data_IF_353325445524
#
_entry.id   IF_353325445524
#
_cell.length_a   1.000
_cell.length_b   1.000
_cell.length_c   1.000
_cell.angle_alpha   90.00
_cell.angle_beta   90.00
_cell.angle_gamma   90.00
#
_symmetry.space_group_name_H-M   'P 1'
#
loop_
_entity.id
_entity.type
_entity.pdbx_description
1 polymer ?
#
# COMPACT_ATOMS: atom_id res chain seq x y z
N UNK A 1 -64.12 -36.83 40.19
CA UNK A 1 -62.74 -36.80 40.87
C UNK A 1 -61.76 -37.43 39.94
N UNK A 2 -61.08 -36.45 39.30
CA UNK A 2 -60.02 -36.19 38.80
C UNK A 2 -58.17 -36.48 39.06
N UNK A 3 -57.18 -37.37 38.60
CA UNK A 3 -56.05 -37.96 38.94
C UNK A 3 -54.94 -36.74 39.34
N UNK A 4 -54.65 -36.87 40.41
CA UNK A 4 -53.05 -36.21 40.74
C UNK A 4 -51.53 -36.81 40.22
N UNK A 5 -50.83 -36.10 39.14
CA UNK A 5 -50.03 -36.74 38.76
C UNK A 5 -48.80 -35.99 38.88
N UNK A 6 -47.46 -36.74 39.08
CA UNK A 6 -46.53 -35.80 39.66
C UNK A 6 -45.41 -35.11 38.60
N UNK A 7 -45.19 -33.69 39.59
CA UNK A 7 -44.76 -32.65 38.53
C UNK A 7 -43.39 -32.38 39.40
N UNK A 8 -42.71 -32.96 40.43
CA UNK A 8 -41.40 -32.64 41.12
C UNK A 8 -39.96 -33.50 40.05
N UNK A 9 -40.09 -34.33 39.82
CA UNK A 9 -39.19 -34.90 39.93
C UNK A 9 -38.33 -34.26 37.76
N UNK A 10 -39.24 -33.76 37.28
CA UNK A 10 -38.90 -33.49 36.09
C UNK A 10 -38.02 -31.92 36.55
N UNK A 11 -38.55 -31.60 37.04
CA UNK A 11 -37.90 -30.09 37.32
C UNK A 11 -36.15 -30.25 38.09
N UNK A 12 -35.76 -31.53 38.61
CA UNK A 12 -34.51 -31.41 38.90
C UNK A 12 -33.47 -31.98 37.84
N UNK A 13 -34.41 -33.38 36.77
CA UNK A 13 -33.07 -33.84 36.05
C UNK A 13 -33.14 -32.82 34.75
N UNK A 14 -33.76 -31.63 34.59
CA UNK A 14 -33.79 -30.44 34.00
C UNK A 14 -32.40 -29.30 34.48
N UNK A 15 -32.27 -29.10 35.80
CA UNK A 15 -31.40 -28.25 36.43
C UNK A 15 -30.19 -29.31 36.70
N UNK A 16 -30.23 -30.38 36.45
CA UNK A 16 -29.08 -31.59 36.40
C UNK A 16 -28.72 -31.30 35.36
N UNK A 17 -29.15 -31.14 34.05
CA UNK A 17 -28.34 -31.27 32.83
C UNK A 17 -27.88 -29.73 32.43
N UNK A 18 -28.66 -28.83 32.92
CA UNK A 18 -27.90 -27.28 33.12
C UNK A 18 -26.44 -27.35 33.13
N UNK A 19 -26.26 -27.99 34.50
CA UNK A 19 -25.16 -28.67 35.46
C UNK A 19 -23.73 -29.19 34.70
N UNK A 20 -24.71 -30.27 34.12
CA UNK A 20 -23.88 -31.15 33.66
C UNK A 20 -22.96 -29.88 32.11
N UNK A 21 -24.20 -29.34 31.84
CA UNK A 21 -23.67 -28.54 30.46
C UNK A 21 -22.93 -27.82 30.10
N UNK A 22 -23.47 -26.88 31.81
CA UNK A 22 -22.32 -25.62 31.90
C UNK A 22 -21.03 -26.19 32.23
N UNK A 23 -20.90 -27.40 33.20
CA UNK A 23 -19.63 -28.22 33.37
C UNK A 23 -19.03 -28.42 31.87
N UNK A 24 -19.66 -29.07 31.40
CA UNK A 24 -19.38 -29.18 29.76
C UNK A 24 -18.76 -28.20 28.85
N UNK A 25 -19.42 -27.07 29.18
CA UNK A 25 -18.73 -25.96 28.28
C UNK A 25 -17.78 -25.24 28.99
N UNK A 26 -17.64 -25.32 30.33
CA UNK A 26 -16.40 -25.07 30.92
C UNK A 26 -15.43 -25.70 30.62
N UNK A 27 -15.54 -26.98 30.43
CA UNK A 27 -14.55 -28.05 30.24
C UNK A 27 -14.13 -27.63 28.26
N UNK A 28 -14.39 -27.30 27.68
CA UNK A 28 -14.65 -26.81 26.21
C UNK A 28 -13.51 -25.11 26.15
N UNK A 29 -13.19 -24.36 27.09
CA UNK A 29 -12.52 -23.24 26.80
C UNK A 29 -11.31 -23.05 25.74
N UNK A 30 -11.55 -23.46 24.49
CA UNK A 30 -10.94 -23.89 23.34
C UNK A 30 -9.63 -22.99 23.57
N UNK A 31 -8.48 -23.27 23.76
CA UNK A 31 -7.29 -22.27 24.02
C UNK A 31 -6.75 -22.24 22.55
N UNK A 32 -7.82 -20.75 21.86
CA UNK A 32 -7.23 -20.00 20.80
C UNK A 32 -5.60 -19.76 20.68
N UNK A 33 -4.81 -19.69 19.96
CA UNK A 33 -3.46 -19.10 19.98
C UNK A 33 -4.00 -18.02 18.90
N UNK A 34 -2.63 -17.23 19.10
CA UNK A 34 -2.81 -16.49 18.26
C UNK A 34 -1.31 -16.11 18.07
N UNK A 35 -1.03 -15.05 17.00
CA UNK A 35 0.65 -14.59 16.73
C UNK A 35 0.87 -13.25 17.44
N UNK A 36 1.47 -13.04 18.26
CA UNK A 36 2.32 -11.97 19.16
C UNK A 36 3.41 -11.35 18.90
N UNK A 37 3.74 -10.22 18.89
CA UNK A 37 4.54 -9.41 18.63
C UNK A 37 5.50 -8.96 20.23
N UNK A 38 6.73 -9.65 20.41
CA UNK A 38 7.13 -10.17 21.53
C UNK A 38 8.20 -8.80 21.73
N UNK A 39 8.85 -7.94 22.33
CA UNK A 39 9.41 -7.26 22.99
C UNK A 39 10.02 -7.56 23.88
N UNK A 40 11.66 -7.62 23.76
CA UNK A 40 12.64 -8.21 24.72
C UNK A 40 13.65 -6.96 24.83
N UNK A 41 13.98 -6.87 26.21
CA UNK A 41 15.46 -5.75 26.60
C UNK A 41 17.02 -7.00 26.15
N UNK A 42 17.49 -6.22 24.93
CA UNK A 42 18.51 -7.04 24.75
C UNK A 42 19.75 -6.97 25.42
N UNK A 43 19.54 -6.10 26.50
CA UNK A 43 20.75 -6.16 27.31
C UNK A 43 20.72 -7.37 28.67
N UNK A 44 19.62 -7.65 28.71
CA UNK A 44 19.48 -9.19 29.56
C UNK A 44 19.73 -10.27 28.72
N UNK A 45 19.80 -10.00 27.65
CA UNK A 45 20.51 -11.25 26.39
C UNK A 45 21.44 -12.53 27.82
N UNK A 46 21.13 -13.53 28.21
CA UNK A 46 22.24 -14.42 28.80
C UNK A 46 23.46 -14.88 27.65
N UNK A 47 24.76 -14.32 28.28
CA UNK A 47 26.20 -14.57 27.74
C UNK A 47 25.90 -15.97 26.89
N UNK A 48 25.32 -16.85 27.45
CA UNK A 48 25.44 -18.32 27.26
C UNK A 48 24.54 -18.43 25.56
N UNK A 49 24.26 -17.61 25.02
CA UNK A 49 23.71 -17.58 23.94
C UNK A 49 24.62 -16.88 22.88
N UNK A 50 24.93 -17.90 21.62
CA UNK A 50 25.83 -17.18 20.74
C UNK A 50 24.90 -16.00 19.72
N UNK A 51 24.15 -16.26 19.83
CA UNK A 51 22.96 -15.26 18.67
C UNK A 51 21.79 -15.05 19.18
N UNK A 52 20.94 -13.85 18.96
CA UNK A 52 19.42 -13.34 19.52
C UNK A 52 18.75 -14.85 19.21
N UNK A 53 18.74 -15.09 17.89
CA UNK A 53 17.78 -16.39 17.15
C UNK A 53 17.56 -17.09 17.99
N UNK A 54 18.84 -17.97 18.42
CA UNK A 54 18.96 -18.53 19.50
C UNK A 54 18.40 -18.65 21.11
N UNK A 55 18.89 -17.64 21.65
CA UNK A 55 18.48 -17.29 22.80
C UNK A 55 16.42 -16.81 22.28
N UNK A 56 15.74 -16.74 21.55
CA UNK A 56 14.69 -16.30 21.28
C UNK A 56 13.95 -18.06 21.19
N UNK A 57 14.86 -19.31 20.53
CA UNK A 57 14.34 -20.15 20.13
C UNK A 57 14.15 -21.08 21.30
N UNK A 58 14.89 -20.75 22.09
CA UNK A 58 15.36 -21.54 23.75
C UNK A 58 14.46 -21.01 24.49
N UNK A 59 13.84 -19.65 24.38
CA UNK A 59 13.18 -19.11 25.16
C UNK A 59 11.48 -19.68 25.08
N UNK A 60 10.93 -20.04 23.29
CA UNK A 60 9.83 -20.81 22.98
C UNK A 60 9.65 -21.79 23.51
N UNK A 61 11.24 -22.73 23.65
CA UNK A 61 11.09 -24.34 23.93
C UNK A 61 11.14 -24.29 25.78
N UNK A 62 11.26 -23.16 26.25
CA UNK A 62 11.24 -23.53 28.02
C UNK A 62 9.96 -23.14 28.17
N UNK A 63 9.42 -21.80 27.25
CA UNK A 63 7.35 -21.83 27.60
C UNK A 63 6.70 -22.93 27.16
N UNK A 64 7.53 -23.94 25.90
CA UNK A 64 6.69 -25.69 25.59
C UNK A 64 6.64 -25.79 26.70
N UNK A 65 8.24 -26.62 27.48
CA UNK A 65 8.06 -27.19 28.53
C UNK A 65 7.78 -26.51 29.95
N UNK A 66 7.38 -25.48 29.96
CA UNK A 66 6.95 -25.11 31.47
C UNK A 66 5.25 -24.99 30.87
N UNK A 67 4.43 -25.07 30.14
CA UNK A 67 3.11 -24.90 30.14
C UNK A 67 2.86 -25.86 29.11
N UNK A 68 1.89 -27.01 29.91
CA UNK A 68 1.58 -28.14 29.65
C UNK A 68 0.07 -27.81 28.71
N UNK A 69 0.47 -28.03 27.27
CA UNK A 69 -0.25 -27.90 26.30
C UNK A 69 -1.37 -29.16 26.00
N UNK A 70 -2.34 -28.83 26.41
CA UNK A 70 -3.56 -29.57 26.01
C UNK A 70 -3.34 -30.45 24.19
N UNK A 71 -2.58 -31.42 24.41
CA UNK A 71 -2.00 -32.23 22.89
C UNK A 71 -3.51 -32.77 22.44
N UNK A 72 -4.19 -31.73 21.95
CA UNK A 72 -5.52 -32.47 21.24
C UNK A 72 -4.93 -32.43 19.44
N UNK A 73 -5.28 -33.30 18.45
CA UNK A 73 -4.52 -33.14 17.33
C UNK A 73 -4.40 -31.72 16.59
N UNK A 74 -5.31 -30.74 17.18
CA UNK A 74 -5.41 -29.64 16.17
C UNK A 74 -5.00 -28.38 16.78
N UNK A 75 -4.16 -28.89 18.16
CA UNK A 75 -3.89 -28.02 18.68
C UNK A 75 -2.05 -27.72 18.80
N UNK A 76 -1.43 -26.85 17.99
CA UNK A 76 -0.25 -26.76 17.48
C UNK A 76 1.08 -26.36 18.85
N UNK A 77 1.87 -26.48 19.30
CA UNK A 77 2.88 -25.99 20.23
C UNK A 77 2.74 -24.80 19.61
N UNK A 78 3.94 -24.24 20.95
CA UNK A 78 4.22 -22.77 20.41
C UNK A 78 5.07 -23.02 20.06
N UNK A 79 5.64 -22.15 18.69
CA UNK A 79 6.15 -21.31 17.53
C UNK A 79 6.73 -20.38 16.87
N UNK A 80 8.27 -20.42 17.37
CA UNK A 80 8.27 -18.87 16.75
C UNK A 80 8.68 -18.86 15.46
N UNK A 81 7.80 -17.46 14.83
CA UNK A 81 7.54 -16.76 13.27
C UNK A 81 8.87 -16.30 12.96
N UNK A 82 9.63 -15.66 13.62
CA UNK A 82 10.62 -14.70 13.18
C UNK A 82 11.39 -14.28 14.25
N UNK A 83 12.46 -13.80 14.66
CA UNK A 83 13.52 -13.22 15.18
C UNK A 83 13.39 -11.94 15.01
N UNK A 84 14.01 -10.88 15.52
CA UNK A 84 14.15 -9.77 15.44
C UNK A 84 15.32 -9.29 16.18
N UNK A 85 16.36 -8.60 15.49
CA UNK A 85 17.56 -7.53 16.32
C UNK A 85 18.26 -6.43 15.76
N UNK A 86 17.14 -6.09 14.45
CA UNK A 86 17.66 -4.65 14.04
C UNK A 86 17.09 -3.31 14.46
N UNK A 87 15.61 -3.60 14.40
CA UNK A 87 14.42 -2.52 13.85
C UNK A 87 13.91 -2.52 15.50
N UNK A 88 13.94 -3.57 15.91
CA UNK A 88 13.13 -3.89 17.37
C UNK A 88 14.23 -5.02 17.56
N UNK A 89 14.08 -4.99 18.94
CA UNK A 89 14.65 -6.91 20.17
C UNK A 89 13.43 -7.51 20.17
N UNK A 90 13.21 -8.68 19.81
CA UNK A 90 12.35 -9.39 20.59
C UNK A 90 12.27 -10.42 19.19
N UNK A 91 11.06 -11.27 19.27
CA UNK A 91 10.36 -11.94 18.18
C UNK A 91 9.10 -12.00 18.13
N UNK A 92 8.31 -12.62 17.00
CA UNK A 92 6.97 -13.01 17.03
C UNK A 92 6.61 -14.49 16.77
N UNK A 93 6.23 -14.80 17.94
CA UNK A 93 5.76 -16.54 17.98
C UNK A 93 4.10 -16.58 18.14
N UNK A 94 3.59 -17.91 17.82
CA UNK A 94 1.98 -18.45 17.71
C UNK A 94 2.25 -18.38 19.25
N UNK A 95 0.89 -18.01 20.11
CA UNK A 95 1.29 -18.43 21.74
C UNK A 95 -0.45 -18.51 22.14
N UNK A 96 -0.33 -19.57 23.03
CA UNK A 96 -1.47 -19.50 23.69
C UNK A 96 -1.57 -18.55 24.68
N UNK A 97 -2.93 -17.96 25.34
CA UNK A 97 -3.18 -16.98 26.39
C UNK A 97 -2.05 -17.18 27.34
N UNK A 98 -2.12 -18.43 28.14
CA UNK A 98 -1.13 -19.25 29.14
C UNK A 98 0.25 -19.47 28.79
N UNK A 99 0.52 -19.28 27.54
CA UNK A 99 1.50 -19.44 27.32
C UNK A 99 2.81 -17.84 27.10
N UNK A 100 1.74 -16.96 26.36
CA UNK A 100 1.69 -15.48 27.04
C UNK A 100 2.13 -15.16 28.13
N UNK A 101 0.96 -15.02 29.03
CA UNK A 101 1.43 -15.49 30.60
C UNK A 101 2.77 -15.56 31.27
N UNK A 102 2.78 -16.94 30.92
CA UNK A 102 4.25 -17.02 31.05
C UNK A 102 5.39 -16.60 30.70
N UNK A 103 5.16 -16.18 29.46
CA UNK A 103 6.03 -15.48 28.85
C UNK A 103 6.47 -14.00 29.16
N UNK A 104 5.81 -13.11 30.08
CA UNK A 104 5.19 -12.07 30.65
C UNK A 104 6.09 -11.94 31.61
N UNK A 105 6.71 -13.49 31.74
CA UNK A 105 7.27 -13.07 33.95
C UNK A 105 8.72 -13.81 33.45
N UNK A 106 9.30 -13.84 32.18
CA UNK A 106 10.34 -14.37 32.05
C UNK A 106 11.35 -13.03 32.21
N UNK A 107 12.49 -12.77 32.74
CA UNK A 107 13.91 -11.81 32.40
C UNK A 107 13.54 -11.20 31.13
N UNK A 108 13.76 -9.81 31.16
CA UNK A 108 13.71 -9.35 29.43
C UNK A 108 12.34 -8.97 28.52
N UNK A 109 11.78 -9.16 29.38
CA UNK A 109 10.46 -8.84 28.96
C UNK A 109 9.90 -7.98 29.31
N UNK A 110 9.37 -7.15 27.45
CA UNK A 110 9.13 -5.62 28.32
C UNK A 110 7.56 -5.16 27.73
N UNK A 111 7.31 -6.28 26.67
CA UNK A 111 6.13 -5.67 25.81
C UNK A 111 5.52 -7.07 24.71
N UNK A 112 4.38 -7.06 24.86
CA UNK A 112 3.91 -7.91 23.87
C UNK A 112 2.42 -7.82 23.59
N UNK A 113 2.40 -7.86 22.42
CA UNK A 113 1.09 -7.07 21.64
C UNK A 113 0.39 -8.67 20.25
N UNK A 114 -0.78 -8.79 19.97
CA UNK A 114 -1.61 -9.62 19.01
C UNK A 114 -0.82 -8.70 17.85
N UNK A 115 -0.48 -9.75 16.67
CA UNK A 115 -0.11 -9.94 15.44
C UNK A 115 -1.28 -9.37 15.09
N UNK A 116 -1.34 -8.31 13.92
CA UNK A 116 -2.70 -7.79 13.38
C UNK A 116 -2.44 -7.61 11.87
N UNK A 117 -3.30 -7.97 10.71
CA UNK A 117 -3.51 -7.17 9.67
C UNK A 117 -2.82 -5.96 9.69
N UNK A 118 -2.00 -5.84 7.84
CA UNK A 118 -2.55 -4.33 7.89
C UNK A 118 -3.05 -3.97 6.78
N UNK A 119 -3.58 -2.86 6.59
CA UNK A 119 -3.97 -2.39 5.46
C UNK A 119 -3.88 -1.39 4.40
N UNK A 120 -3.72 -1.06 3.04
CA UNK A 120 -2.82 -0.28 2.38
C UNK A 120 -4.06 0.92 2.08
N UNK A 121 -3.94 1.92 2.92
CA UNK A 121 -4.50 2.92 3.05
C UNK A 121 -4.34 3.92 1.79
N UNK A 122 -5.22 4.24 0.97
CA UNK A 122 -5.49 5.52 -0.47
C UNK A 122 -6.30 5.98 -0.03
N UNK A 123 -7.53 6.17 0.50
CA UNK A 123 -8.86 6.96 1.24
C UNK A 123 -7.87 7.61 2.01
N UNK A 124 -6.80 7.48 3.05
CA UNK A 124 -6.91 7.87 4.28
C UNK A 124 -5.43 8.79 4.08
N UNK A 125 -4.37 8.41 3.11
CA UNK A 125 -3.24 8.83 2.89
C UNK A 125 -2.79 10.40 3.18
N UNK A 126 -3.60 11.18 2.79
CA UNK A 126 -3.75 12.85 3.27
C UNK A 126 -3.99 13.07 4.45
N UNK A 127 -4.75 11.96 5.70
CA UNK A 127 -4.91 12.08 6.51
C UNK A 127 -4.01 11.89 7.93
N UNK A 128 -3.31 10.70 7.39
CA UNK A 128 -1.99 10.37 7.94
C UNK A 128 -1.06 11.21 7.90
N UNK A 129 -0.85 11.86 6.55
CA UNK A 129 0.38 12.86 6.23
C UNK A 129 -0.07 14.40 7.06
N UNK A 130 -1.15 14.49 8.02
CA UNK A 130 -2.09 15.72 8.31
C UNK A 130 -2.71 16.60 7.07
N UNK A 131 -2.27 16.33 6.06
CA UNK A 131 -3.01 17.52 5.29
C UNK A 131 -3.93 17.62 5.52
N UNK A 132 -4.55 19.53 5.82
CA UNK A 132 -6.29 19.29 6.30
C UNK A 132 -6.12 20.74 5.69
N UNK A 133 -7.56 21.31 5.58
CA UNK A 133 -7.96 22.61 4.69
C UNK A 133 -7.91 23.68 5.84
N UNK A 134 -7.76 23.15 6.74
CA UNK A 134 -7.40 24.47 7.87
C UNK A 134 -6.69 24.80 8.13
N UNK A 135 -5.41 24.21 7.82
CA UNK A 135 -4.01 24.60 8.57
C UNK A 135 -2.72 23.76 8.09
N UNK A 136 -1.34 24.49 7.17
CA UNK A 136 -0.75 23.34 6.56
C UNK A 136 -0.13 23.99 5.02
N UNK A 137 0.32 22.58 4.68
CA UNK A 137 0.65 22.98 2.99
C UNK A 137 -0.83 23.11 1.72
N UNK A 138 -1.62 22.53 2.70
CA UNK A 138 -3.18 22.61 2.00
C UNK A 138 -3.76 24.00 1.39
N UNK A 139 -3.85 24.98 2.63
CA UNK A 139 -4.17 26.08 2.64
C UNK A 139 -3.18 27.13 1.87
N UNK A 140 -1.61 27.13 2.16
CA UNK A 140 -0.82 27.47 1.61
C UNK A 140 -0.09 27.12 0.51
N UNK A 141 -0.78 26.26 -0.39
CA UNK A 141 -0.63 25.79 -1.74
C UNK A 141 -2.00 25.63 -2.56
N UNK A 142 -3.01 26.22 -2.03
CA UNK A 142 -4.70 26.30 -2.50
C UNK A 142 -4.58 24.43 -3.25
N UNK A 143 -4.39 23.92 -2.24
CA UNK A 143 -3.96 22.43 -2.74
C UNK A 143 -3.28 22.08 -3.60
N UNK A 144 -2.36 22.91 -4.05
CA UNK A 144 -1.52 22.39 -5.49
C UNK A 144 -1.83 23.02 -6.80
N UNK A 145 -3.14 24.20 -6.42
CA UNK A 145 -3.65 24.95 -7.69
C UNK A 145 -2.53 25.53 -8.60
N UNK A 146 -2.84 25.05 -10.24
CA UNK A 146 -1.88 25.71 -10.70
C UNK A 146 -0.41 25.41 -10.79
N UNK A 147 -0.41 24.53 -9.97
CA UNK A 147 1.08 23.58 -10.37
C UNK A 147 0.28 22.29 -11.34
N UNK A 148 1.40 21.89 -12.54
CA UNK A 148 1.33 21.18 -13.12
C UNK A 148 1.98 19.89 -12.99
N UNK A 149 1.75 18.72 -12.71
CA UNK A 149 2.27 17.28 -12.45
C UNK A 149 2.46 16.47 -13.62
N UNK A 150 3.34 16.05 -13.98
CA UNK A 150 3.80 15.71 -15.30
C UNK A 150 4.30 14.21 -14.67
N UNK A 151 3.22 12.95 -15.63
CA UNK A 151 3.25 11.58 -15.10
C UNK A 151 4.05 10.61 -16.44
N UNK A 152 4.93 10.48 -15.85
CA UNK A 152 5.80 9.82 -17.00
C UNK A 152 5.05 8.13 -16.91
N UNK A 153 4.02 7.53 -17.47
CA UNK A 153 3.96 6.01 -17.03
C UNK A 153 3.22 5.51 -18.21
N UNK A 154 2.33 4.22 -17.96
CA UNK A 154 1.71 3.17 -19.10
C UNK A 154 0.40 4.35 -19.72
N UNK A 155 0.21 5.52 -19.26
CA UNK A 155 -1.17 6.34 -20.18
C UNK A 155 -1.80 6.87 -18.99
N UNK A 156 -2.97 6.98 -18.49
CA UNK A 156 -4.01 7.66 -17.58
C UNK A 156 -5.52 6.96 -18.63
N UNK A 157 -6.58 6.64 -17.48
CA UNK A 157 -7.89 6.46 -17.89
C UNK A 157 -8.68 7.29 -17.92
N UNK A 158 -8.94 8.39 -18.63
CA UNK A 158 -9.72 9.61 -18.59
C UNK A 158 -11.08 9.94 -17.66
N UNK A 159 -11.56 9.37 -17.98
CA UNK A 159 -12.68 8.35 -17.40
C UNK A 159 -12.96 8.70 -16.32
N UNK A 160 -12.01 8.20 -15.27
CA UNK A 160 -11.83 8.18 -13.99
C UNK A 160 -12.53 9.37 -13.20
N UNK A 161 -13.45 8.71 -12.08
CA UNK A 161 -13.95 9.83 -10.82
C UNK A 161 -12.48 11.13 -10.47
N UNK A 162 -11.73 10.59 -10.35
CA UNK A 162 -10.17 11.16 -9.90
C UNK A 162 -9.84 11.95 -10.84
N UNK A 163 -10.12 11.96 -12.14
CA UNK A 163 -9.62 13.31 -13.22
C UNK A 163 -10.66 13.93 -13.67
N UNK A 164 -11.89 13.65 -13.27
CA UNK A 164 -13.21 15.04 -13.29
C UNK A 164 -12.45 16.24 -12.76
N UNK A 165 -12.90 17.41 -13.01
CA UNK A 165 -12.34 18.95 -12.98
C UNK A 165 -13.08 19.93 -12.48
N UNK A 166 -14.40 19.34 -10.94
CA UNK A 166 -14.87 19.84 -10.57
C UNK A 166 -14.24 20.79 -9.32
N UNK A 167 -14.82 21.97 -9.44
CA UNK A 167 -14.08 22.82 -8.77
C UNK A 167 -12.83 23.49 -9.08
N UNK A 168 -12.08 23.22 -10.48
CA UNK A 168 -10.79 23.29 -10.75
C UNK A 168 -11.10 24.90 -11.59
N UNK A 169 -9.75 25.50 -11.50
CA UNK A 169 -10.03 27.16 -12.26
C UNK A 169 -9.49 26.69 -13.54
N UNK A 170 -9.64 27.46 -14.78
CA UNK A 170 -9.16 27.74 -15.81
C UNK A 170 -7.97 26.97 -16.02
N UNK A 171 -7.18 26.50 -17.30
CA UNK A 171 -6.01 26.17 -16.92
C UNK A 171 -4.79 27.17 -17.19
N UNK A 172 -4.03 26.93 -16.80
CA UNK A 172 -2.66 28.23 -16.78
C UNK A 172 -2.30 28.63 -18.15
N UNK A 173 -2.08 29.72 -18.18
CA UNK A 173 -2.03 30.46 -19.79
C UNK A 173 -0.35 30.06 -19.98
N UNK A 174 0.58 29.69 -19.25
CA UNK A 174 1.81 28.79 -19.05
C UNK A 174 1.73 28.15 -19.74
N UNK A 175 0.80 27.00 -19.96
CA UNK A 175 0.61 25.41 -19.96
C UNK A 175 1.00 25.06 -21.63
N UNK A 176 1.79 24.54 -21.88
CA UNK A 176 1.78 24.70 -23.91
C UNK A 176 1.75 23.05 -24.03
N UNK A 177 1.78 22.14 -23.25
CA UNK A 177 1.09 20.34 -24.08
C UNK A 177 0.13 20.71 -24.13
N UNK A 178 -0.41 19.49 -25.16
CA UNK A 178 -1.30 18.77 -25.93
C UNK A 178 -2.13 18.09 -25.50
N UNK A 179 -3.57 18.12 -25.88
CA UNK A 179 -4.23 16.45 -25.53
C UNK A 179 -3.95 15.54 -27.07
N UNK A 180 -3.20 14.60 -27.09
CA UNK A 180 -2.61 14.02 -28.77
C UNK A 180 -3.92 12.87 -28.78
N UNK A 181 -4.40 12.76 -30.38
CA UNK A 181 -5.74 12.43 -30.15
C UNK A 181 -4.62 10.45 -30.67
N UNK A 182 -5.32 9.28 -30.17
CA UNK A 182 -4.74 8.45 -30.76
C UNK A 182 -6.19 7.42 -30.46
N UNK A 183 -6.24 6.03 -30.77
CA UNK A 183 -6.83 4.54 -30.72
C UNK A 183 -7.67 4.87 -29.54
N UNK A 184 -9.00 5.13 -29.15
CA UNK A 184 -9.78 5.37 -28.39
C UNK A 184 -9.25 6.43 -27.17
N UNK A 185 -8.43 7.46 -28.07
CA UNK A 185 -7.98 8.56 -27.00
C UNK A 185 -8.69 10.02 -27.96
N UNK A 186 -9.45 10.63 -27.72
CA UNK A 186 -9.68 12.08 -28.48
C UNK A 186 -9.17 13.77 -27.75
N UNK A 187 -9.02 14.39 -28.55
CA UNK A 187 -8.84 15.56 -27.76
C UNK A 187 -9.74 16.12 -26.39
N UNK A 188 -10.79 16.20 -26.75
CA UNK A 188 -12.21 15.84 -25.55
C UNK A 188 -11.72 15.77 -24.29
N UNK A 189 -11.26 14.43 -24.07
CA UNK A 189 -10.20 13.54 -22.91
C UNK A 189 -9.62 14.58 -21.96
N UNK A 190 -9.44 15.68 -22.37
CA UNK A 190 -8.16 16.38 -21.71
C UNK A 190 -9.70 17.49 -20.88
N UNK A 191 -9.16 17.80 -20.08
CA UNK A 191 -10.32 18.79 -19.41
C UNK A 191 -9.34 20.11 -18.06
N UNK A 192 -9.66 20.70 -17.49
CA UNK A 192 -9.12 21.61 -16.64
C UNK A 192 -8.29 20.71 -15.32
N UNK A 193 -8.59 18.98 -15.63
CA UNK A 193 -7.92 18.59 -14.57
C UNK A 193 -6.86 17.72 -15.23
N UNK A 194 -7.22 16.85 -16.11
CA UNK A 194 -6.34 16.40 -17.23
C UNK A 194 -5.70 17.42 -18.28
N UNK A 195 -4.65 18.09 -18.32
CA UNK A 195 -4.44 19.33 -19.14
C UNK A 195 -3.66 18.84 -20.33
N UNK A 196 -3.44 17.83 -19.88
CA UNK A 196 -2.07 17.35 -21.63
C UNK A 196 -2.25 15.88 -21.31
N UNK A 197 -2.44 14.91 -22.42
CA UNK A 197 -2.07 13.67 -22.53
C UNK A 197 -1.18 13.56 -23.72
N UNK A 198 -0.08 13.18 -23.33
CA UNK A 198 0.89 12.29 -24.65
C UNK A 198 1.64 10.93 -24.62
N UNK A 199 1.96 10.54 -25.62
CA UNK A 199 2.64 9.29 -25.78
C UNK A 199 3.74 9.16 -27.08
N UNK A 200 4.37 8.24 -26.40
CA UNK A 200 5.64 8.17 -26.91
C UNK A 200 5.84 6.46 -27.37
N UNK A 201 6.36 6.41 -28.67
CA UNK A 201 6.04 4.77 -28.67
C UNK A 201 7.16 4.78 -29.83
N UNK A 202 8.16 5.68 -30.60
CA UNK A 202 8.73 5.60 -31.49
C UNK A 202 10.05 4.69 -31.54
N UNK A 203 10.15 4.66 -30.01
CA UNK A 203 11.26 2.94 -30.04
C UNK A 203 10.79 2.16 -30.09
N UNK A 204 9.12 1.86 -29.93
CA UNK A 204 8.40 0.38 -30.20
C UNK A 204 8.80 -0.07 -31.80
N UNK A 205 8.68 1.30 -32.57
CA UNK A 205 8.24 0.97 -33.83
C UNK A 205 9.64 0.87 -34.38
N UNK A 206 10.84 1.46 -34.13
CA UNK A 206 12.02 1.48 -34.11
C UNK A 206 12.64 -0.06 -34.13
N UNK A 207 12.46 -0.68 -33.36
CA UNK A 207 12.72 -1.67 -32.39
C UNK A 207 12.10 -2.92 -33.78
N UNK A 208 10.80 -2.79 -33.53
CA UNK A 208 9.97 -4.09 -34.57
C UNK A 208 8.76 -2.95 -35.78
N UNK A 209 8.95 -2.58 -36.48
CA UNK A 209 8.51 -1.52 -37.79
C UNK A 209 7.18 -2.53 -38.06
N UNK A 210 6.88 -3.82 -37.78
CA UNK A 210 5.65 -4.71 -37.78
C UNK A 210 4.80 -4.40 -36.59
N UNK A 211 5.03 -4.02 -35.60
CA UNK A 211 4.47 -4.21 -34.20
C UNK A 211 2.89 -3.54 -34.39
N UNK A 212 1.95 -3.86 -34.37
CA UNK A 212 0.92 -3.00 -34.32
C UNK A 212 0.35 -2.97 -32.65
N UNK A 213 0.31 -1.73 -32.44
CA UNK A 213 0.33 -0.80 -31.29
C UNK A 213 -1.20 -1.46 -31.27
N UNK A 214 -1.71 -1.65 -29.99
CA UNK A 214 -3.28 -1.99 -30.04
C UNK A 214 -3.70 -0.94 -29.27
N UNK A 215 -3.50 -0.09 -28.02
CA UNK A 215 -3.48 1.05 -27.81
C UNK A 215 -2.30 2.10 -28.07
N UNK A 216 -2.84 2.75 -29.38
CA UNK A 216 -1.79 3.71 -29.69
C UNK A 216 -2.47 5.31 -29.32
N UNK A 217 -2.17 5.25 -28.31
CA UNK A 217 -2.52 6.50 -27.58
C UNK A 217 -2.30 6.41 -25.85
N UNK A 218 -2.95 7.93 -25.48
CA UNK A 218 -2.29 7.82 -23.98
C UNK A 218 -3.28 7.17 -22.47
N UNK A 219 -4.39 6.26 -23.46
CA UNK A 219 -5.05 5.48 -22.45
C UNK A 219 -4.09 4.42 -22.01
N UNK A 220 -4.57 4.23 -20.41
CA UNK A 220 -3.85 3.23 -19.94
C UNK A 220 -4.60 1.88 -20.57
N UNK A 221 -3.74 0.95 -20.12
CA UNK A 221 -4.46 -0.16 -20.43
C UNK A 221 -3.80 -1.50 -19.41
N UNK A 222 -3.00 -0.94 -18.41
CA UNK A 222 -2.26 -1.38 -17.66
C UNK A 222 -2.92 -1.43 -16.05
N UNK A 223 -3.28 0.22 -15.72
CA UNK A 223 -3.51 0.51 -14.75
C UNK A 223 -2.83 1.40 -14.01
N UNK A 224 -1.40 1.05 -14.09
CA UNK A 224 -0.41 1.67 -12.89
C UNK A 224 0.02 3.24 -13.42
N UNK A 225 -0.11 3.74 -14.22
CA UNK A 225 -0.16 5.55 -14.81
C UNK A 225 -1.19 5.93 -13.65
N UNK A 226 -2.21 5.35 -14.55
CA UNK A 226 -3.68 5.58 -13.58
C UNK A 226 -4.23 5.90 -12.40
N UNK A 227 -3.33 4.53 -11.48
CA UNK A 227 -2.79 4.64 -9.79
C UNK A 227 -2.28 5.23 -9.27
N UNK A 228 -1.12 5.64 -10.20
CA UNK A 228 0.08 7.02 -9.69
C UNK A 228 -0.48 8.31 -9.90
N UNK A 229 -0.92 8.40 -11.19
CA UNK A 229 -1.68 9.97 -11.60
C UNK A 229 -2.58 10.26 -10.50
N UNK A 230 -3.22 9.00 -9.64
CA UNK A 230 -4.76 9.66 -9.17
C UNK A 230 -3.78 10.08 -7.62
N UNK A 231 -2.92 9.10 -6.71
CA UNK A 231 -2.32 9.13 -5.92
C UNK A 231 -2.09 10.48 -5.67
N UNK A 232 -0.75 10.81 -7.08
CA UNK A 232 -0.41 12.49 -6.71
C UNK A 232 -1.28 13.63 -6.98
N UNK A 233 -2.44 12.90 -7.48
CA UNK A 233 -3.10 14.51 -7.73
C UNK A 233 -4.80 13.87 -8.49
N UNK A 234 -5.19 13.01 -7.79
CA UNK A 234 -6.76 12.46 -7.86
C UNK A 234 -7.47 13.65 -7.38
N UNK A 235 -8.78 14.19 -7.98
CA UNK A 235 -9.44 15.00 -7.25
C UNK A 235 -10.48 14.55 -6.65
N UNK A 236 -11.22 14.68 -5.46
CA UNK A 236 -12.03 14.41 -4.87
C UNK A 236 -13.25 12.92 -5.84
N UNK A 237 -12.93 12.07 -5.18
CA UNK A 237 -13.96 10.79 -5.74
C UNK A 237 -14.58 10.34 -4.48
N UNK A 238 -15.71 10.53 -4.17
CA UNK A 238 -16.79 10.50 -3.36
C UNK A 238 -17.15 8.94 -3.71
N UNK A 239 -17.06 8.51 -2.01
CA UNK A 239 -18.08 6.86 -2.22
C UNK A 239 -17.14 5.40 -2.98
N UNK A 240 -16.02 5.88 -3.08
CA UNK A 240 -14.70 4.65 -3.47
C UNK A 240 -14.15 4.23 -2.36
N UNK A 241 -14.43 2.96 -3.22
CA UNK A 241 -13.70 1.53 -2.42
C UNK A 241 -12.87 0.42 -3.01
N UNK A 242 -12.15 -0.62 -2.46
CA UNK A 242 -11.67 -1.59 -2.95
C UNK A 242 -12.17 -2.43 -2.97
N UNK A 243 -13.55 -3.10 -2.98
CA UNK A 243 -14.24 -4.60 -3.31
C UNK A 243 -15.02 -4.25 -1.68
N UNK A 244 -15.06 -2.66 -1.29
CA UNK A 244 -15.75 -2.52 0.06
C UNK A 244 -14.70 -2.40 1.35
N UNK A 245 -13.39 -1.99 1.19
CA UNK A 245 -12.63 -1.76 1.86
C UNK A 245 -11.71 -0.71 1.58
N UNK A 246 -11.37 -0.02 2.40
CA UNK A 246 -10.97 1.67 2.70
C UNK A 246 -11.65 2.46 2.06
N UNK A 247 -13.40 2.65 2.70
CA UNK A 247 -14.20 3.04 2.14
C UNK A 247 -14.30 4.92 2.22
N UNK A 248 -14.10 5.38 1.67
CA UNK A 248 -14.16 7.10 1.45
C UNK A 248 -14.40 7.74 0.79
N UNK A 249 -13.87 9.16 0.52
CA UNK A 249 -13.31 10.01 -0.44
C UNK A 249 -12.06 9.79 -0.90
N UNK A 250 -11.47 9.47 -2.12
CA UNK A 250 -10.16 9.34 -2.74
C UNK A 250 -10.33 11.06 -3.09
N UNK A 251 -8.71 11.02 -2.53
CA UNK A 251 -8.07 12.01 -3.42
C UNK A 251 -6.35 11.84 -3.75
N UNK A 252 -5.95 12.54 -4.30
CA UNK A 252 -4.60 12.88 -4.39
C UNK A 252 -3.90 13.46 -3.21
N UNK A 253 -2.51 13.45 -2.80
CA UNK A 253 -1.79 14.85 -2.41
C UNK A 253 -1.95 16.12 -2.29
N UNK A 254 -2.23 16.51 -3.88
CA UNK A 254 -2.27 17.63 -4.38
C UNK A 254 -3.51 17.53 -5.08
N UNK A 255 -4.72 17.31 -4.41
CA UNK A 255 -6.24 17.55 -5.18
C UNK A 255 -6.46 18.45 -6.29
N UNK A 256 -5.95 19.55 -6.04
CA UNK A 256 -5.76 20.89 -7.37
C UNK A 256 -4.81 21.06 -7.90
N UNK A 257 -3.69 20.08 -8.06
CA UNK A 257 -2.53 20.40 -8.92
C UNK A 257 -3.60 19.70 -10.76
N UNK A 258 -2.80 20.39 -11.65
CA UNK A 258 -3.12 19.55 -12.78
C UNK A 258 -1.86 17.91 -13.04
N UNK A 259 -2.58 17.66 -14.16
CA UNK A 259 -2.30 16.30 -14.21
C UNK A 259 -1.98 16.51 -16.10
N UNK A 260 -0.46 16.23 -16.42
CA UNK A 260 -0.22 15.94 -17.45
C UNK A 260 0.45 14.55 -17.72
N UNK A 261 0.25 13.67 -18.67
CA UNK A 261 0.30 12.58 -18.89
C UNK A 261 1.48 12.17 -20.04
N UNK A 262 2.27 11.79 -19.70
CA UNK A 262 3.41 11.15 -20.58
C UNK A 262 3.58 9.74 -20.65
N UNK A 263 2.75 8.72 -21.97
CA UNK A 263 3.41 7.59 -22.21
C UNK A 263 4.38 7.02 -22.25
N UNK A 264 4.64 6.34 -21.61
CA UNK A 264 6.12 5.68 -23.02
C UNK A 264 5.87 3.95 -22.44
N UNK A 265 5.37 3.62 -21.63
CA UNK A 265 4.99 2.06 -21.55
C UNK A 265 3.71 1.59 -22.26
N UNK A 266 3.83 0.84 -22.78
CA UNK A 266 2.84 -0.12 -23.73
C UNK A 266 2.93 -1.53 -23.51
N UNK A 267 1.87 -1.71 -23.73
CA UNK A 267 1.93 -3.67 -23.50
C UNK A 267 2.65 -3.98 -24.46
N UNK A 268 3.25 -3.79 -25.67
CA UNK A 268 4.39 -4.00 -27.19
C UNK A 268 5.72 -3.78 -26.68
N UNK A 269 5.51 -3.20 -25.58
CA UNK A 269 6.88 -2.35 -25.31
C UNK A 269 7.08 -1.36 -24.27
N UNK A 270 8.67 -1.49 -23.73
CA UNK A 270 9.01 0.26 -23.20
C UNK A 270 10.50 0.12 -23.12
N UNK A 271 10.81 1.28 -24.10
CA UNK A 271 12.07 1.46 -24.02
C UNK A 271 12.46 3.19 -23.57
N UNK A 272 13.76 3.00 -23.42
CA UNK A 272 14.19 4.16 -22.36
C UNK A 272 14.25 5.92 -23.33
N UNK A 273 13.97 5.16 -25.03
CA UNK A 273 14.28 6.54 -25.93
C UNK A 273 12.99 6.80 -25.49
N UNK A 274 12.12 6.35 -25.96
CA UNK A 274 10.61 6.93 -25.02
C UNK A 274 10.53 7.32 -24.19
N UNK A 275 10.80 7.20 -23.40
CA UNK A 275 10.93 7.72 -21.43
C UNK A 275 12.02 9.07 -22.01
N UNK A 276 12.88 8.97 -22.75
CA UNK A 276 13.57 10.31 -22.19
C UNK A 276 13.30 11.08 -23.20
N UNK A 277 12.32 10.56 -23.98
CA UNK A 277 11.56 11.71 -25.29
C UNK A 277 10.37 12.02 -24.27
N UNK A 278 9.73 11.67 -23.70
CA UNK A 278 8.78 11.88 -22.93
C UNK A 278 8.68 12.84 -21.41
N UNK A 279 9.87 12.88 -21.09
CA UNK A 279 10.61 13.21 -20.29
C UNK A 279 11.15 15.02 -20.47
N UNK A 280 11.79 15.16 -21.73
CA UNK A 280 11.95 16.05 -22.27
C UNK A 280 10.93 17.05 -22.72
N UNK A 281 9.57 16.26 -23.58
CA UNK A 281 8.68 17.07 -23.96
C UNK A 281 8.09 17.09 -22.95
N UNK A 282 7.84 17.02 -21.58
CA UNK A 282 7.26 16.97 -20.56
C UNK A 282 7.85 18.52 -19.60
N UNK A 283 9.44 18.74 -20.11
CA UNK A 283 9.87 19.66 -19.29
C UNK A 283 9.97 20.96 -20.53
N UNK A 284 9.73 20.88 -21.80
CA UNK A 284 9.58 21.64 -22.32
C UNK A 284 7.69 22.18 -22.23
N UNK A 285 7.28 21.14 -22.29
CA UNK A 285 5.80 21.47 -21.94
C UNK A 285 5.30 22.82 -20.60
N UNK A 286 6.00 22.86 -19.78
CA UNK A 286 6.55 23.65 -18.93
C UNK A 286 5.67 22.90 -17.77
N UNK A 287 6.15 21.57 -17.01
CA UNK A 287 5.24 20.75 -16.09
C UNK A 287 6.16 21.28 -14.82
N UNK A 288 5.95 21.74 -14.07
CA UNK A 288 7.07 21.97 -12.40
C UNK A 288 6.93 20.78 -11.82
N UNK A 289 6.65 19.66 -11.70
CA UNK A 289 7.60 18.80 -11.45
C UNK A 289 6.87 17.25 -12.08
N UNK A 290 7.78 16.55 -12.23
CA UNK A 290 7.78 14.98 -12.54
C UNK A 290 7.75 13.89 -11.87
N UNK A 291 6.73 12.84 -11.87
CA UNK A 291 6.70 12.06 -11.40
C UNK A 291 6.80 10.72 -12.06
N UNK A 292 7.64 10.03 -11.84
CA UNK A 292 8.08 8.61 -12.87
C UNK A 292 8.41 7.41 -11.61
N UNK A 293 7.25 6.21 -11.62
CA UNK A 293 7.23 5.08 -10.96
C UNK A 293 7.82 3.65 -11.46
N UNK A 294 9.30 4.18 -12.41
CA UNK A 294 9.88 3.40 -13.05
C UNK A 294 11.62 3.15 -12.26
N UNK A 295 12.19 2.34 -12.62
CA UNK A 295 13.96 2.13 -12.73
C UNK A 295 14.13 0.92 -13.17
N UNK A 296 15.54 0.83 -13.30
CA UNK A 296 16.63 -0.61 -13.71
C UNK A 296 16.10 -1.01 -12.94
N UNK A 297 16.30 -2.63 -12.38
CA UNK A 297 15.76 -3.71 -11.94
C UNK A 297 17.36 -4.35 -11.57
N UNK A 298 18.24 -4.93 -12.64
CA UNK A 298 19.46 -5.54 -13.11
C UNK A 298 20.53 -4.91 -13.84
N UNK A 299 21.78 -5.04 -13.26
CA UNK A 299 23.15 -4.41 -13.65
C UNK A 299 23.24 -2.52 -13.31
N UNK A 300 24.25 -2.86 -12.62
CA UNK A 300 24.89 -1.32 -12.44
C UNK A 300 24.99 -0.80 -13.59
N UNK A 301 24.04 0.08 -13.69
CA UNK A 301 24.45 1.09 -15.24
C UNK A 301 24.87 2.41 -14.87
N UNK A 302 26.12 2.76 -15.54
CA UNK A 302 26.46 4.09 -14.93
C UNK A 302 25.72 5.32 -15.15
N UNK A 303 25.90 5.96 -14.19
CA UNK A 303 25.06 7.39 -14.73
C UNK A 303 25.03 7.83 -16.11
N UNK A 304 26.11 7.65 -17.28
CA UNK A 304 26.22 8.28 -18.16
C UNK A 304 25.50 7.10 -19.04
N UNK A 305 25.03 6.39 -18.86
CA UNK A 305 24.05 5.17 -19.67
C UNK A 305 22.44 5.13 -18.77
N UNK A 306 22.87 5.65 -17.51
CA UNK A 306 21.09 5.45 -16.75
C UNK A 306 20.36 6.46 -17.95
N UNK A 307 19.07 6.43 -18.41
CA UNK A 307 18.48 7.20 -18.92
C UNK A 307 16.97 8.00 -18.00
N UNK A 308 17.02 7.31 -17.10
CA UNK A 308 16.44 8.21 -15.97
C UNK A 308 16.95 9.22 -15.58
N UNK A 309 18.32 8.90 -14.92
CA UNK A 309 19.56 9.62 -14.39
C UNK A 309 19.77 10.94 -15.30
N UNK A 310 19.97 10.60 -16.62
CA UNK A 310 20.06 11.89 -17.70
C UNK A 310 19.45 12.40 -18.30
N UNK A 311 18.22 12.16 -18.23
CA UNK A 311 16.86 13.03 -18.56
C UNK A 311 16.38 13.75 -16.88
N UNK A 312 16.54 13.20 -15.97
CA UNK A 312 16.40 13.79 -14.91
C UNK A 312 17.24 15.23 -14.51
N UNK A 313 18.65 14.49 -14.39
CA UNK A 313 19.72 16.07 -15.00
C UNK A 313 19.08 17.21 -15.92
N UNK A 314 18.67 16.82 -16.98
CA UNK A 314 18.22 18.32 -17.79
C UNK A 314 16.90 18.34 -17.51
N UNK A 315 15.90 17.96 -16.73
CA UNK A 315 14.79 18.23 -15.90
C UNK A 315 14.94 19.28 -14.78
N UNK A 316 16.18 19.29 -13.98
CA UNK A 316 16.32 19.79 -12.54
C UNK A 316 17.82 20.76 -13.62
N UNK A 317 18.23 20.55 -14.85
CA UNK A 317 18.80 22.32 -15.03
C UNK A 317 18.06 23.12 -16.06
N UNK A 318 16.61 22.91 -15.89
CA UNK A 318 15.37 23.52 -16.36
C UNK A 318 14.58 24.10 -15.10
N UNK A 319 14.91 24.03 -13.82
CA UNK A 319 14.52 23.90 -12.66
C UNK A 319 13.18 23.28 -12.23
N UNK A 320 12.84 21.62 -12.92
CA UNK A 320 11.96 20.58 -12.85
C UNK A 320 12.66 19.53 -11.89
N UNK A 321 11.56 19.31 -10.55
CA UNK A 321 12.30 18.16 -9.65
C UNK A 321 11.72 16.89 -10.44
N UNK A 322 12.35 15.60 -9.94
CA UNK A 322 11.64 14.65 -10.61
C UNK A 322 11.94 13.87 -9.28
N UNK A 323 10.55 13.27 -9.00
CA UNK A 323 9.91 12.31 -8.02
C UNK A 323 10.17 10.70 -8.54
N UNK A 324 11.50 9.93 -8.53
CA UNK A 324 11.43 8.56 -9.31
C UNK A 324 11.19 7.49 -7.75
N UNK A 325 10.70 6.62 -7.80
CA UNK A 325 10.73 5.36 -7.03
C UNK A 325 12.04 4.90 -6.80
N UNK A 326 12.31 4.36 -5.57
CA UNK A 326 13.68 3.85 -4.91
C UNK A 326 14.17 2.61 -5.88
N UNK A 327 12.91 1.68 -6.38
CA UNK A 327 12.92 0.68 -6.50
C UNK A 327 13.22 -0.45 -5.79
N UNK A 328 12.90 -2.00 -6.10
CA UNK A 328 13.40 -3.24 -5.10
C UNK A 328 13.82 -4.09 -5.87
#
# INVERSE_FOLDING_TARGET
MGSRMGLPYCLHLLFLSWFLSAHVFCLLAVAQRSTYIVHLDKSLMPNIFADHHHWHSSTIDSIKATVPSSVDRFHSAPKLVYSYDSVIHGFSAVLSQDELEALKKLPGFVSAYKDTTVEPHTTYTSDFLKLNPSSGLWPASGLGQDVIIGVLDSGIWPESASFRDDGMPEVPKRWKGICKPGTQFNTSLCNRKLIGANYFNKGILANDPTVNISMNSARDTDGHGTHVASIAAGNFAKGVSHFGYAPGTAKGVAPRARLAVYKFRFDEGLFTSDLVAAMDQAVADGVDIISISYGFRFNFIPLYEDSISIASFGAMMKGVLVSASAGI
#
